data_IF_654262676059
#
_entry.id   IF_654262676059
#
_cell.length_a   1.000
_cell.length_b   1.000
_cell.length_c   1.000
_cell.angle_alpha   90.00
_cell.angle_beta   90.00
_cell.angle_gamma   90.00
#
_symmetry.space_group_name_H-M   'P 1'
#
loop_
_entity.id
_entity.type
_entity.pdbx_description
1 polymer ?
#
# COMPACT_ATOMS: atom_id res chain seq x y z
N UNK A 1 -15.76 -16.00 8.42
CA UNK A 1 -14.77 -15.10 9.74
C UNK A 1 -13.52 -14.67 8.76
N UNK A 2 -13.56 -12.98 8.92
CA UNK A 2 -12.60 -12.10 8.05
C UNK A 2 -11.35 -12.04 9.24
N UNK A 3 -10.23 -12.30 8.30
CA UNK A 3 -8.66 -12.13 9.40
C UNK A 3 -8.10 -10.43 8.93
N UNK A 4 -8.13 -9.96 10.13
CA UNK A 4 -7.39 -8.90 10.41
C UNK A 4 -6.08 -8.49 10.94
N UNK A 5 -5.33 -8.71 10.10
CA UNK A 5 -3.43 -8.82 10.61
C UNK A 5 -3.22 -7.38 11.07
N UNK A 6 -2.61 -7.62 12.61
CA UNK A 6 -1.26 -6.32 12.26
C UNK A 6 0.31 -6.29 11.72
N UNK A 7 0.50 -5.52 10.98
CA UNK A 7 1.59 -5.68 9.96
C UNK A 7 2.25 -4.66 10.01
N UNK A 8 3.58 -4.62 9.72
CA UNK A 8 4.75 -3.51 9.90
C UNK A 8 5.67 -3.66 8.83
N UNK A 9 5.54 -2.70 7.57
CA UNK A 9 7.11 -2.88 6.58
C UNK A 9 7.75 -0.86 6.89
N UNK A 10 9.34 -1.42 6.65
CA UNK A 10 10.26 -0.22 7.55
C UNK A 10 9.54 0.81 7.96
N UNK A 11 9.16 0.31 9.67
CA UNK A 11 8.43 1.22 11.02
C UNK A 11 6.87 1.62 10.60
N UNK A 12 6.23 1.53 9.45
CA UNK A 12 5.13 2.04 8.75
C UNK A 12 4.40 0.67 9.62
N UNK A 13 3.49 0.36 10.70
CA UNK A 13 2.60 -0.20 10.97
C UNK A 13 1.43 -0.01 10.48
N UNK A 14 0.78 -1.35 9.71
CA UNK A 14 -0.61 -1.54 9.12
C UNK A 14 -1.81 -2.53 9.65
N UNK A 15 -2.56 -2.61 9.89
CA UNK A 15 -3.99 -3.84 9.72
C UNK A 15 -4.01 -3.71 8.07
N UNK A 16 -4.11 -5.11 7.64
CA UNK A 16 -4.37 -5.66 6.34
C UNK A 16 -5.46 -6.46 6.22
N UNK A 17 -6.24 -6.21 5.55
CA UNK A 17 -7.80 -6.97 5.40
C UNK A 17 -7.79 -7.14 4.00
N UNK A 18 -7.74 -8.45 3.80
CA UNK A 18 -8.33 -9.37 2.51
C UNK A 18 -9.51 -9.50 2.19
N UNK A 19 -10.26 -8.98 1.43
CA UNK A 19 -11.33 -8.42 1.03
C UNK A 19 -11.67 -9.36 0.18
N UNK A 20 -11.28 -9.87 -0.29
CA UNK A 20 -11.67 -11.47 -1.04
C UNK A 20 -12.18 -12.39 0.01
N UNK A 21 -11.93 -12.59 0.99
CA UNK A 21 -12.73 -13.43 1.96
C UNK A 21 -14.11 -13.12 2.58
N UNK A 22 -14.62 -11.37 2.06
CA UNK A 22 -16.00 -11.05 2.13
C UNK A 22 -16.48 -11.80 0.93
N UNK A 23 -18.26 -11.78 1.38
CA UNK A 23 -18.91 -11.99 0.22
C UNK A 23 -19.34 -10.81 -0.72
N UNK A 24 -18.80 -9.84 -0.47
CA UNK A 24 -18.67 -8.23 -1.33
C UNK A 24 -17.46 -7.31 -0.25
N UNK A 25 -16.64 -6.82 -1.22
CA UNK A 25 -15.93 -6.01 -0.44
C UNK A 25 -16.67 -4.75 -0.06
N UNK A 26 -16.06 -4.46 1.18
CA UNK A 26 -16.54 -2.89 1.47
C UNK A 26 -16.30 -1.77 0.12
N UNK A 27 -17.64 -1.13 0.50
CA UNK A 27 -17.93 0.72 0.17
C UNK A 27 -16.47 1.55 0.58
N UNK A 28 -15.84 2.14 -0.56
CA UNK A 28 -15.10 3.34 0.47
C UNK A 28 -15.30 3.93 1.38
N UNK A 29 -16.67 4.50 1.86
CA UNK A 29 -17.18 4.88 3.44
C UNK A 29 -17.43 3.74 4.23
N UNK A 30 -17.51 2.54 3.90
CA UNK A 30 -17.45 1.62 4.83
C UNK A 30 -16.27 1.15 5.03
N UNK A 31 -15.19 0.98 4.13
CA UNK A 31 -13.81 1.03 4.33
C UNK A 31 -13.11 2.17 5.21
N UNK A 32 -13.25 3.40 4.87
CA UNK A 32 -12.80 4.67 5.68
C UNK A 32 -13.64 4.61 6.84
N UNK A 33 -14.51 4.68 7.57
CA UNK A 33 -15.60 4.34 8.74
C UNK A 33 -14.43 3.25 9.76
N UNK A 34 -14.81 2.06 8.88
CA UNK A 34 -13.91 0.79 9.67
C UNK A 34 -12.16 1.49 9.73
N UNK A 35 -11.78 1.92 8.98
CA UNK A 35 -10.28 2.22 9.19
C UNK A 35 -9.76 3.20 10.38
N UNK A 36 -10.54 4.75 10.37
CA UNK A 36 -10.86 5.12 11.82
C UNK A 36 -11.10 4.77 12.82
N UNK A 37 -11.68 3.38 13.20
CA UNK A 37 -12.04 3.06 14.27
C UNK A 37 -11.01 1.67 14.43
N UNK A 38 -10.37 1.31 13.21
CA UNK A 38 -8.94 0.10 13.85
C UNK A 38 -7.87 0.65 14.18
N UNK A 39 -7.67 1.93 13.46
CA UNK A 39 -6.63 2.29 13.67
C UNK A 39 -6.01 3.62 14.80
N UNK A 40 -7.51 3.79 15.38
CA UNK A 40 -7.12 4.81 16.57
C UNK A 40 -6.45 3.92 17.72
N UNK A 41 -4.87 4.78 18.07
CA UNK A 41 -4.33 4.53 18.94
C UNK A 41 -4.67 4.83 20.66
N UNK A 42 -5.36 5.35 20.75
CA UNK A 42 -6.43 4.87 22.09
C UNK A 42 -7.74 3.97 22.26
N UNK A 43 -8.00 3.95 21.05
CA UNK A 43 -9.29 2.94 21.32
C UNK A 43 -9.41 1.68 20.24
N UNK A 44 -9.04 1.92 19.17
CA UNK A 44 -8.25 0.86 18.13
C UNK A 44 -8.12 -0.39 18.53
N UNK A 45 -8.10 -1.12 17.40
CA UNK A 45 -7.46 -2.70 17.63
C UNK A 45 -6.05 -2.70 18.15
N UNK A 46 -5.26 -3.47 18.55
CA UNK A 46 -3.90 -3.76 18.90
C UNK A 46 -3.14 -2.80 19.26
N UNK A 47 -3.43 -1.31 19.71
CA UNK A 47 -3.01 -0.01 19.74
C UNK A 47 -2.83 0.68 18.70
N UNK A 48 -4.01 0.35 17.58
CA UNK A 48 -4.15 0.93 15.98
C UNK A 48 -2.73 0.81 15.40
N UNK A 49 -2.98 1.81 14.14
CA UNK A 49 -1.55 1.49 13.33
C UNK A 49 -1.75 2.70 12.32
N UNK A 50 -0.83 2.82 11.42
CA UNK A 50 -0.59 3.90 10.36
C UNK A 50 -1.72 3.84 9.46
N UNK A 51 -2.60 2.90 8.95
CA UNK A 51 -3.47 3.27 8.19
C UNK A 51 -3.78 1.73 8.14
N UNK A 52 -4.91 1.41 7.14
CA UNK A 52 -5.50 -0.14 6.70
C UNK A 52 -4.66 -0.81 5.31
N UNK A 53 -4.46 -1.33 4.56
CA UNK A 53 -4.03 -2.49 3.12
C UNK A 53 -5.31 -3.38 3.37
N UNK A 54 -6.17 -2.94 2.74
CA UNK A 54 -7.26 -3.62 2.04
C UNK A 54 -7.01 -4.39 0.71
N UNK A 55 -7.20 -5.55 0.23
CA UNK A 55 -7.19 -6.02 -0.65
C UNK A 55 -8.07 -6.44 -1.38
N UNK A 56 -8.28 -6.27 -2.84
CA UNK A 56 -9.42 -6.71 -3.34
C UNK A 56 -8.93 -7.95 -4.50
N UNK A 57 -9.85 -8.81 -5.66
CA UNK A 57 -9.63 -8.89 -6.37
C UNK A 57 -9.22 -7.48 -7.69
N UNK A 58 -8.26 -8.33 -8.58
CA UNK A 58 -7.75 -7.69 -9.82
C UNK A 58 -7.03 -8.13 -10.96
N UNK A 59 -8.10 -8.58 -12.16
CA UNK A 59 -7.74 -9.31 -13.19
C UNK A 59 -6.17 -9.03 -14.09
N UNK A 60 -5.57 -10.00 -14.30
CA UNK A 60 -4.17 -10.09 -14.80
C UNK A 60 -2.74 -9.45 -13.90
N UNK A 61 -3.23 -9.67 -12.41
CA UNK A 61 -2.45 -9.32 -11.13
C UNK A 61 -2.61 -10.13 -9.62
N UNK A 62 -1.99 -10.27 -9.33
CA UNK A 62 -2.27 -10.96 -8.04
C UNK A 62 -2.96 -10.42 -6.56
N UNK A 63 -3.90 -9.23 -7.28
CA UNK A 63 -4.31 -8.21 -6.26
C UNK A 63 -4.50 -7.34 -6.54
N UNK A 64 -4.93 -6.44 -6.23
CA UNK A 64 -5.40 -5.25 -5.92
C UNK A 64 -5.07 -4.39 -4.09
N UNK A 65 -4.13 -3.50 -4.01
CA UNK A 65 -3.99 -3.13 -2.71
C UNK A 65 -4.64 -1.39 -2.96
N UNK A 66 -5.23 -1.30 -1.72
CA UNK A 66 -6.01 -0.01 -1.75
C UNK A 66 -5.45 0.42 -0.07
N UNK A 67 -4.99 1.75 -0.13
CA UNK A 67 -4.39 2.38 0.77
C UNK A 67 -5.16 3.57 1.78
N UNK A 68 -5.52 3.03 3.14
CA UNK A 68 -6.41 3.95 3.90
C UNK A 68 -5.91 4.50 4.96
N UNK A 69 -5.46 5.81 5.34
CA UNK A 69 -5.09 6.36 6.14
C UNK A 69 -6.39 6.59 7.55
N UNK A 70 -5.36 6.96 8.51
CA UNK A 70 -6.10 6.86 9.65
C UNK A 70 -7.42 7.65 9.75
N UNK A 71 -7.36 8.88 9.05
CA UNK A 71 -8.01 9.98 8.69
C UNK A 71 -9.20 9.38 7.67
N UNK A 72 -9.69 8.42 7.08
CA UNK A 72 -9.90 7.66 6.21
C UNK A 72 -9.78 8.18 4.68
N UNK A 73 -8.97 9.01 4.53
CA UNK A 73 -8.75 9.44 2.81
C UNK A 73 -7.55 7.95 2.05
N UNK A 74 -7.86 7.91 1.46
CA UNK A 74 -6.96 6.99 0.63
C UNK A 74 -5.58 7.55 -0.21
N UNK A 75 -4.11 7.14 -0.07
CA UNK A 75 -3.36 7.12 -0.69
C UNK A 75 -3.13 6.69 -1.98
N UNK A 76 -2.57 7.15 -3.03
CA UNK A 76 -2.46 6.46 -4.47
C UNK A 76 -1.48 5.34 -4.48
N UNK A 77 -0.33 5.51 -3.15
CA UNK A 77 0.69 4.28 -3.35
C UNK A 77 0.82 4.47 -1.90
N UNK A 78 1.83 3.64 -1.43
CA UNK A 78 2.76 3.27 -0.26
C UNK A 78 3.41 2.15 -0.56
N UNK A 79 4.13 2.37 -0.77
CA UNK A 79 5.76 1.70 -1.04
C UNK A 79 5.97 0.55 0.42
N UNK A 80 5.59 1.03 1.67
CA UNK A 80 6.13 0.23 2.12
C UNK A 80 4.81 -0.69 2.69
N UNK A 81 3.61 -0.38 2.69
CA UNK A 81 2.87 -1.28 2.48
C UNK A 81 2.29 -2.24 1.12
N UNK A 82 3.43 -1.74 0.01
CA UNK A 82 2.96 -2.61 -0.45
C UNK A 82 3.92 -3.87 -0.71
N UNK A 83 5.37 -3.51 -0.07
CA UNK A 83 5.94 -4.30 0.30
C UNK A 83 5.67 -5.45 1.14
N UNK A 84 4.87 -5.04 1.93
CA UNK A 84 4.07 -5.99 3.30
C UNK A 84 2.72 -6.63 2.38
N UNK A 85 2.15 -6.37 1.14
CA UNK A 85 1.36 -6.55 0.71
C UNK A 85 1.74 -7.49 -0.49
N UNK A 86 2.83 -7.60 -0.85
CA UNK A 86 3.77 -8.24 -1.65
C UNK A 86 4.33 -9.73 -1.09
N UNK A 87 4.50 -10.09 0.47
CA UNK A 87 4.67 -10.81 1.33
C UNK A 87 3.41 -11.57 1.54
N UNK A 88 2.36 -11.23 2.08
CA UNK A 88 0.94 -11.41 1.86
C UNK A 88 0.54 -12.91 0.91
N UNK A 89 1.03 -11.54 0.05
CA UNK A 89 0.11 -12.28 -1.53
C UNK A 89 1.16 -13.61 -2.08
N UNK A 90 2.18 -13.45 -1.62
CA UNK A 90 3.34 -14.50 -2.35
C UNK A 90 3.20 -15.66 -1.38
N UNK A 91 2.62 -15.49 -0.10
CA UNK A 91 2.83 -16.12 0.84
C UNK A 91 1.07 -17.30 0.72
N UNK A 92 0.32 -16.52 0.09
CA UNK A 92 -1.05 -16.96 -0.29
C UNK A 92 -1.35 -17.36 -1.78
N UNK A 93 -0.67 -17.03 -2.78
CA UNK A 93 -0.25 -17.70 -3.64
C UNK A 93 0.95 -18.57 -4.19
N UNK A 94 1.71 -18.54 -3.42
CA UNK A 94 2.80 -19.84 -3.66
C UNK A 94 4.00 -18.68 -4.64
N UNK A 95 3.69 -17.22 -5.13
CA UNK A 95 4.35 -16.83 -6.33
C UNK A 95 5.30 -15.95 -5.87
N UNK A 96 7.04 -16.22 -6.45
CA UNK A 96 7.44 -14.99 -6.02
C UNK A 96 8.33 -13.74 -7.28
N UNK A 97 7.22 -13.69 -8.15
CA UNK A 97 7.21 -12.65 -9.12
C UNK A 97 5.92 -12.30 -9.72
N UNK A 98 4.89 -10.93 -9.00
CA UNK A 98 3.85 -10.95 -9.70
C UNK A 98 3.97 -9.39 -9.52
N UNK A 99 2.57 -8.93 -10.31
CA UNK A 99 2.25 -7.71 -10.28
C UNK A 99 1.03 -7.09 -9.14
N UNK A 100 1.42 -6.62 -8.41
CA UNK A 100 0.04 -5.70 -7.83
C UNK A 100 -0.48 -4.53 -8.08
N UNK A 101 -1.47 -4.15 -8.28
CA UNK A 101 -2.78 -3.53 -9.01
C UNK A 101 -2.78 -1.86 -7.68
N UNK A 102 -2.54 -1.02 -7.97
CA UNK A 102 -2.58 0.27 -6.90
C UNK A 102 -3.69 1.51 -7.46
N UNK A 103 -3.86 2.35 -7.30
CA UNK A 103 -4.53 3.35 -7.54
C UNK A 103 -3.32 4.46 -8.49
N UNK A 104 -2.21 3.74 -8.94
CA UNK A 104 -1.16 4.37 -9.17
C UNK A 104 -0.88 3.61 -10.25
N UNK A 105 -0.79 2.41 -10.23
CA UNK A 105 -0.39 1.59 -11.53
C UNK A 105 -0.34 0.18 -11.12
N UNK A 106 -0.11 -0.37 -11.97
CA UNK A 106 0.34 -1.99 -11.79
C UNK A 106 2.03 -2.08 -11.42
N UNK A 107 1.98 -2.45 -10.28
CA UNK A 107 3.49 -2.31 -9.62
C UNK A 107 4.07 -3.80 -10.00
N UNK A 108 5.43 -4.16 -10.40
CA UNK A 108 5.86 -5.48 -10.32
C UNK A 108 6.92 -5.53 -9.00
N UNK A 109 6.60 -6.77 -8.50
CA UNK A 109 6.90 -7.38 -6.86
C UNK A 109 7.86 -8.54 -7.46
N UNK A 110 9.05 -8.64 -6.30
CA UNK A 110 9.90 -9.59 -6.62
C UNK A 110 10.13 -9.75 -4.86
N UNK A 111 10.19 -11.10 -4.74
CA UNK A 111 10.61 -11.93 -3.44
C UNK A 111 11.96 -11.67 -4.05
N UNK A 112 13.16 -11.08 -2.54
CA UNK A 112 14.43 -11.26 -2.88
C UNK A 112 15.02 -12.07 -1.46
N UNK A 113 16.71 -12.21 -1.42
CA UNK A 113 17.08 -12.99 -0.67
C UNK A 113 16.59 -12.85 0.81
N UNK A 114 16.49 -13.41 1.63
CA UNK A 114 16.00 -12.84 3.05
C UNK A 114 17.16 -12.01 3.44
N UNK A 115 16.76 -11.18 4.34
CA UNK A 115 17.91 -10.35 5.17
C UNK A 115 18.83 -11.08 6.02
N UNK A 116 19.83 -11.00 6.75
CA UNK A 116 20.82 -11.51 7.64
C UNK A 116 19.83 -12.01 8.88
N UNK A 117 18.78 -11.04 9.13
CA UNK A 117 17.94 -11.69 10.52
C UNK A 117 16.90 -12.69 9.77
N UNK A 118 17.07 -13.05 8.47
CA UNK A 118 16.51 -14.16 8.27
C UNK A 118 14.63 -13.67 7.77
N UNK A 119 14.72 -12.19 7.93
CA UNK A 119 13.29 -11.76 7.73
C UNK A 119 13.07 -11.65 5.90
N UNK A 120 11.55 -12.09 5.19
CA UNK A 120 11.64 -12.14 3.90
C UNK A 120 11.76 -10.69 3.22
N UNK A 121 12.78 -10.28 2.15
CA UNK A 121 12.79 -9.37 1.70
C UNK A 121 11.58 -9.09 0.20
N UNK A 122 11.04 -7.96 -0.13
CA UNK A 122 10.63 -7.82 -1.44
C UNK A 122 11.30 -6.66 -1.94
N UNK A 123 11.21 -6.72 -3.51
CA UNK A 123 11.80 -5.79 -3.95
C UNK A 123 9.76 -5.41 -4.78
N UNK A 124 9.95 -3.79 -4.70
CA UNK A 124 9.03 -3.49 -5.48
C UNK A 124 9.53 -2.31 -6.45
N UNK A 125 9.33 -2.42 -7.84
CA UNK A 125 9.44 -1.32 -8.87
C UNK A 125 8.87 -0.14 -9.16
N UNK A 126 9.49 1.06 -8.72
CA UNK A 126 8.48 2.01 -9.12
C UNK A 126 8.92 2.85 -10.34
N UNK A 127 7.75 3.68 -11.14
CA UNK A 127 8.15 4.47 -12.25
C UNK A 127 9.29 5.58 -11.90
N UNK A 128 9.96 5.63 -12.92
CA UNK A 128 11.19 6.87 -12.74
C UNK A 128 10.30 8.12 -12.42
N UNK A 129 11.28 8.83 -11.31
CA UNK A 129 10.90 9.82 -10.78
C UNK A 129 11.02 11.15 -12.00
N UNK A 130 9.61 12.10 -12.52
CA UNK A 130 9.68 13.02 -13.47
C UNK A 130 10.19 14.43 -12.76
N UNK A 131 11.02 15.29 -13.26
CA UNK A 131 11.08 16.15 -12.56
C UNK A 131 10.64 18.05 -13.73
N UNK A 132 9.89 17.27 -14.35
CA UNK A 132 9.17 17.81 -15.61
C UNK A 132 7.88 18.45 -14.20
N UNK A 133 8.20 20.27 -15.17
CA UNK A 133 7.30 20.80 -13.89
C UNK A 133 5.43 20.53 -14.10
N UNK A 134 5.20 19.97 -15.60
CA UNK A 134 3.60 19.88 -15.67
C UNK A 134 3.40 18.48 -14.58
N UNK A 135 4.39 17.53 -14.53
CA UNK A 135 4.15 16.02 -13.72
C UNK A 135 4.10 16.50 -12.37
N UNK A 136 4.46 17.59 -11.38
CA UNK A 136 4.31 18.10 -10.30
C UNK A 136 3.15 18.77 -9.84
N UNK A 137 3.26 18.96 -8.43
CA UNK A 137 1.47 19.74 -8.18
C UNK A 137 1.73 21.21 -7.64
N UNK A 138 3.01 21.96 -8.80
CA UNK A 138 2.83 23.11 -9.02
C UNK A 138 2.62 24.00 -9.87
N UNK A 139 1.93 25.04 -9.73
CA UNK A 139 1.52 26.05 -10.63
C UNK A 139 2.07 26.83 -11.05
N UNK A 140 2.49 27.06 -12.38
CA UNK A 140 3.02 28.52 -13.17
C UNK A 140 4.68 28.85 -12.30
N UNK A 141 5.52 27.71 -12.31
CA UNK A 141 6.86 28.02 -11.85
C UNK A 141 7.60 28.70 -12.59
N UNK A 142 7.14 28.42 -14.27
CA UNK A 142 8.18 29.91 -15.12
C UNK A 142 9.11 28.76 -15.54
N UNK A 143 9.52 27.17 -15.62
CA UNK A 143 10.22 26.64 -15.68
C UNK A 143 9.62 25.58 -15.96
N UNK A 144 10.29 24.58 -17.01
CA UNK A 144 10.28 23.32 -17.73
C UNK A 144 10.67 22.28 -16.31
N UNK A 145 11.42 21.94 -15.94
CA UNK A 145 12.24 21.93 -15.16
C UNK A 145 12.58 21.70 -13.77
N UNK A 146 12.11 20.94 -12.61
CA UNK A 146 12.12 21.27 -11.29
C UNK A 146 13.42 20.31 -11.17
N UNK A 147 14.94 20.92 -11.11
CA UNK A 147 15.94 20.06 -10.39
C UNK A 147 17.07 21.63 -9.70
N UNK A 148 17.10 21.34 -8.17
CA UNK A 148 17.94 22.03 -7.66
C UNK A 148 17.18 23.77 -7.24
N UNK A 149 16.05 23.89 -7.64
CA UNK A 149 15.42 25.24 -7.91
C UNK A 149 15.04 25.56 -6.19
N UNK A 150 14.88 26.64 -5.75
CA UNK A 150 14.76 26.96 -4.80
C UNK A 150 13.41 27.65 -5.27
N UNK A 151 12.20 27.02 -4.29
CA UNK A 151 11.12 27.72 -4.22
C UNK A 151 10.64 28.81 -3.65
#
# INVERSE_FOLDING_TARGET
>A
MVTLQKVHGSENSFFLLDETQLKQPLSTSQLAAFTKQVTNRQTGWLGGADGVLAITDAPGTAGKMTVVNTDGSLAKLCGNGLRTVARYLSEKTGQSAFKVHTDFADLAVAKQSPLASGVPAYSVEISPVSFAAADLPFANLGVDRIVDTVL
#
